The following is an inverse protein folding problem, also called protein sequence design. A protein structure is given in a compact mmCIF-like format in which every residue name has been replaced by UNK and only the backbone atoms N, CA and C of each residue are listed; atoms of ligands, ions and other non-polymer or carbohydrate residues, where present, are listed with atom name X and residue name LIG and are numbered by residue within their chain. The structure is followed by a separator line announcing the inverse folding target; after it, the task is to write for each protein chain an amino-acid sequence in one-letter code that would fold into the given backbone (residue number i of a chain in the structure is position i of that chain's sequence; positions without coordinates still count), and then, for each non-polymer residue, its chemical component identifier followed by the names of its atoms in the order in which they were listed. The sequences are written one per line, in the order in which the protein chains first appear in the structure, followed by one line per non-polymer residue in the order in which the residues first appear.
data_IF_343580545479
#
_entry.id   IF_343580545479
#
_cell.length_a   1.000
_cell.length_b   1.000
_cell.length_c   1.000
_cell.angle_alpha   90.00
_cell.angle_beta   90.00
_cell.angle_gamma   90.00
#
_symmetry.space_group_name_H-M   'P 1'
#
loop_
_entity.id
_entity.type
_entity.pdbx_description
1 polymer ?
#
# COMPACT_ATOMS: atom_id res chain seq x y z
N UNK A 1 -1.70 18.65 23.70
CA UNK A 1 -0.41 18.78 25.23
C UNK A 1 -0.58 20.34 25.82
N UNK A 2 0.34 20.55 26.74
CA UNK A 2 0.72 21.65 27.40
C UNK A 2 0.59 22.78 26.66
N UNK A 3 1.57 22.96 25.70
CA UNK A 3 2.17 23.64 24.98
C UNK A 3 1.87 23.56 23.54
N UNK A 4 0.79 24.07 23.03
CA UNK A 4 0.72 23.58 21.36
C UNK A 4 2.60 24.11 20.29
N UNK A 5 2.86 23.01 19.52
CA UNK A 5 3.52 23.73 18.90
C UNK A 5 4.66 22.62 18.44
N UNK A 6 5.65 22.64 17.57
CA UNK A 6 6.38 21.87 16.96
C UNK A 6 7.44 21.44 17.36
N UNK A 7 7.79 20.30 17.46
CA UNK A 7 9.52 19.65 18.69
C UNK A 7 9.98 19.29 17.77
N UNK A 8 11.13 18.72 17.73
CA UNK A 8 12.34 18.02 17.25
C UNK A 8 12.95 16.68 17.60
N UNK A 9 12.27 17.12 18.77
CA UNK A 9 12.66 15.67 20.09
C UNK A 9 11.58 15.06 20.65
N UNK A 10 11.32 13.92 20.30
CA UNK A 10 9.90 12.86 21.55
C UNK A 10 10.70 14.01 22.79
N UNK A 11 11.65 13.78 23.67
CA UNK A 11 11.65 14.16 24.95
C UNK A 11 11.50 15.69 25.14
N UNK A 12 11.38 16.88 24.12
CA UNK A 12 10.37 17.75 23.83
C UNK A 12 9.55 17.65 24.02
N UNK A 13 8.32 17.05 23.52
CA UNK A 13 7.17 16.69 23.10
C UNK A 13 6.84 15.96 24.00
N UNK A 14 7.38 14.39 24.68
CA UNK A 14 6.83 13.91 25.36
C UNK A 14 6.26 14.87 26.97
N UNK A 15 7.41 15.96 27.49
CA UNK A 15 7.17 16.85 28.27
C UNK A 15 5.97 17.88 28.60
N UNK A 16 4.91 18.20 27.00
CA UNK A 16 3.90 18.45 26.32
C UNK A 16 2.85 17.64 26.56
N UNK A 17 2.83 16.45 26.49
CA UNK A 17 1.60 15.27 25.79
C UNK A 17 1.94 14.53 27.47
N UNK A 18 2.76 13.95 27.76
CA UNK A 18 3.02 13.30 29.13
C UNK A 18 1.75 13.29 30.22
N UNK A 19 0.64 12.25 30.61
CA UNK A 19 -0.18 12.86 31.96
C UNK A 19 -1.35 14.32 31.46
N UNK A 20 -1.29 14.35 30.05
CA UNK A 20 -1.72 15.29 29.52
C UNK A 20 -3.68 14.74 29.26
N UNK A 21 -4.47 15.07 29.64
CA UNK A 21 -5.72 14.48 28.81
C UNK A 21 -5.91 14.87 27.45
N UNK A 22 -6.29 14.36 26.36
CA UNK A 22 -7.28 14.94 25.25
C UNK A 22 -5.50 15.70 24.86
N UNK A 23 -4.18 14.75 25.10
CA UNK A 23 -3.38 15.59 24.21
C UNK A 23 -3.05 14.51 22.99
N UNK A 24 -2.45 15.18 22.08
CA UNK A 24 -3.02 15.08 20.48
C UNK A 24 -1.33 15.34 19.85
N UNK A 25 -0.84 14.29 19.32
CA UNK A 25 0.42 14.74 18.73
C UNK A 25 0.78 13.78 17.85
N UNK A 26 1.38 14.12 16.93
CA UNK A 26 1.70 12.94 15.36
C UNK A 26 3.19 13.73 15.21
N UNK A 27 3.85 12.33 14.47
CA UNK A 27 5.36 12.29 14.22
C UNK A 27 5.45 12.93 12.47
N UNK A 28 6.40 13.68 12.29
CA UNK A 28 6.00 13.54 11.01
C UNK A 28 7.83 13.36 9.94
N UNK A 29 7.47 13.05 9.09
CA UNK A 29 9.09 12.97 8.61
C UNK A 29 10.33 14.65 8.21
N UNK A 30 9.60 15.02 7.91
CA UNK A 30 10.16 16.38 8.01
C UNK A 30 9.88 17.77 8.67
N UNK A 31 10.08 18.52 8.82
CA UNK A 31 9.78 19.64 9.89
C UNK A 31 8.55 20.38 8.82
N UNK A 32 8.71 20.45 7.22
CA UNK A 32 7.89 21.19 6.49
C UNK A 32 6.67 21.08 6.47
N UNK A 33 6.07 19.04 6.52
CA UNK A 33 4.93 18.38 6.76
C UNK A 33 4.66 18.66 8.51
N UNK A 34 5.72 19.03 9.55
CA UNK A 34 5.17 19.16 10.68
C UNK A 34 4.29 20.18 10.70
N UNK A 35 4.61 21.57 10.12
CA UNK A 35 4.10 22.81 10.18
C UNK A 35 3.24 23.38 9.10
N UNK A 36 2.83 21.89 7.73
CA UNK A 36 1.67 22.31 7.17
C UNK A 36 0.62 21.69 8.12
N UNK A 37 0.60 20.49 8.72
CA UNK A 37 -0.01 19.49 9.88
C UNK A 37 -0.29 20.26 10.66
N UNK A 38 0.27 21.38 11.34
CA UNK A 38 0.08 22.05 12.25
C UNK A 38 -1.04 23.08 12.30
N UNK A 39 -0.97 23.77 10.61
CA UNK A 39 -1.93 24.77 10.07
C UNK A 39 -3.17 24.30 9.79
N UNK A 40 -3.34 23.16 9.63
CA UNK A 40 -4.51 22.32 9.00
C UNK A 40 -5.28 21.98 10.32
N UNK A 41 -6.36 21.35 9.93
CA UNK A 41 -6.87 20.78 11.17
C UNK A 41 -6.51 19.07 11.73
N UNK A 42 -6.22 18.85 13.02
CA UNK A 42 -5.80 17.71 13.56
C UNK A 42 -6.60 16.33 13.06
N UNK A 43 -8.21 16.36 12.81
CA UNK A 43 -9.05 15.53 11.84
C UNK A 43 -8.91 15.43 10.79
N UNK A 44 -7.82 15.74 10.10
CA UNK A 44 -7.40 15.45 8.67
C UNK A 44 -6.38 14.51 8.55
N UNK A 45 -5.84 15.15 9.89
CA UNK A 45 -4.39 13.51 10.04
C UNK A 45 -4.66 12.60 10.82
N UNK A 46 -5.84 12.55 11.75
CA UNK A 46 -6.00 11.56 12.74
C UNK A 46 -6.81 10.21 12.53
N UNK A 47 -5.88 9.26 12.80
CA UNK A 47 -6.25 8.03 12.11
C UNK A 47 -5.51 7.19 10.81
N UNK A 48 -5.29 8.64 10.46
CA UNK A 48 -4.17 8.57 8.72
C UNK A 48 -2.67 7.97 9.11
N UNK A 49 -2.69 6.76 9.33
CA UNK A 49 -1.27 6.73 9.61
C UNK A 49 -0.50 7.37 8.38
N UNK A 50 0.92 7.66 8.87
CA UNK A 50 1.36 8.68 7.68
C UNK A 50 2.31 7.99 6.67
N UNK A 51 1.72 6.53 5.93
CA UNK A 51 1.80 5.98 4.80
C UNK A 51 1.29 6.53 3.47
N UNK A 52 -0.26 7.46 3.72
CA UNK A 52 -0.49 7.19 2.24
C UNK A 52 -0.17 8.86 1.86
N UNK A 53 0.82 9.13 2.19
CA UNK A 53 1.18 10.90 1.32
C UNK A 53 2.59 10.65 1.61
N UNK A 54 3.55 9.62 1.83
CA UNK A 54 4.92 10.25 2.30
C UNK A 54 5.75 10.25 0.89
N UNK A 55 4.92 10.14 -0.19
CA UNK A 55 5.13 9.56 -1.67
C UNK A 55 5.14 11.70 -1.85
N UNK A 56 4.62 12.09 -1.48
CA UNK A 56 4.19 13.98 -1.89
C UNK A 56 5.38 14.02 -1.68
N UNK A 57 6.44 14.04 -0.81
CA UNK A 57 7.49 14.68 -0.20
C UNK A 57 8.74 14.32 -0.38
N UNK A 58 8.49 12.38 -1.03
CA UNK A 58 9.39 11.85 -1.71
C UNK A 58 10.66 12.88 -2.30
N UNK A 59 11.98 12.27 -2.56
CA UNK A 59 12.70 13.11 -3.38
C UNK A 59 12.39 12.59 -4.78
N UNK A 60 11.77 11.32 -5.31
CA UNK A 60 11.54 11.15 -6.50
C UNK A 60 9.75 10.82 -6.34
N UNK A 61 9.42 11.74 -7.11
CA UNK A 61 7.52 11.23 -7.14
C UNK A 61 7.45 10.21 -7.88
N UNK A 62 5.97 9.53 -7.44
CA UNK A 62 5.78 8.52 -8.54
C UNK A 62 5.07 8.80 -9.82
N UNK A 63 5.18 8.53 -10.97
CA UNK A 63 4.65 8.61 -12.14
C UNK A 63 2.71 8.69 -12.21
N UNK A 64 2.21 9.76 -12.21
CA UNK A 64 0.92 9.85 -12.69
C UNK A 64 -0.08 9.48 -13.53
N UNK A 65 -0.62 9.35 -14.00
CA UNK A 65 -1.77 8.48 -12.93
C UNK A 65 -0.99 6.97 -13.13
N UNK A 66 -1.66 6.37 -11.89
CA UNK A 66 -0.58 5.50 -11.10
C UNK A 66 -1.50 4.25 -10.11
N UNK A 67 -1.36 3.11 -9.61
CA UNK A 67 -1.66 1.95 -9.51
C UNK A 67 -1.02 1.68 -8.19
N UNK A 68 -1.07 2.17 -6.98
CA UNK A 68 -0.65 1.13 -5.69
C UNK A 68 -1.07 0.03 -5.42
N UNK A 69 -0.89 -1.07 -4.84
CA UNK A 69 -0.82 -2.54 -4.55
C UNK A 69 -0.39 -3.19 -3.08
N UNK A 70 -1.24 -3.50 -2.16
CA UNK A 70 -0.90 -4.22 -0.83
C UNK A 70 -1.41 -4.99 -0.51
N UNK A 71 -1.15 -6.01 0.32
CA UNK A 71 -1.05 -7.08 0.53
C UNK A 71 -1.13 -7.00 2.40
N UNK A 72 -1.96 -8.17 3.05
CA UNK A 72 -1.90 -8.13 5.00
C UNK A 72 -2.35 -9.62 4.86
N UNK A 73 -1.51 -10.39 5.60
CA UNK A 73 -1.83 -11.65 6.00
C UNK A 73 -1.46 -11.90 7.68
N UNK A 74 -2.46 -12.11 8.30
CA UNK A 74 -2.26 -12.87 9.63
C UNK A 74 -1.70 -13.49 9.94
N UNK A 75 -0.67 -13.61 9.63
CA UNK A 75 0.33 -15.29 10.08
C UNK A 75 0.90 -15.69 8.47
N UNK A 76 1.74 -17.01 8.88
CA UNK A 76 2.31 -17.68 7.47
C UNK A 76 1.97 -19.09 7.52
N UNK A 77 0.80 -19.99 6.94
CA UNK A 77 0.12 -19.32 6.45
C UNK A 77 -1.28 -18.35 7.05
N UNK A 78 -2.12 -17.96 6.65
CA UNK A 78 -2.96 -17.40 7.49
C UNK A 78 -4.37 -16.29 6.97
N UNK A 79 -4.99 -15.57 7.35
CA UNK A 79 -6.06 -14.64 6.96
C UNK A 79 -5.14 -13.83 5.58
N UNK A 80 -5.60 -14.07 4.37
CA UNK A 80 -4.58 -13.05 3.50
C UNK A 80 -5.79 -12.26 2.83
N UNK A 81 -5.34 -10.76 2.95
CA UNK A 81 -6.16 -9.74 1.84
C UNK A 81 -5.44 -9.41 0.94
N UNK A 82 -5.82 -8.68 0.26
CA UNK A 82 -4.83 -7.57 -0.49
C UNK A 82 -5.97 -6.32 -1.64
N UNK A 83 -5.23 -5.38 -2.17
CA UNK A 83 -6.23 -4.67 -2.39
C UNK A 83 -5.35 -3.47 -3.37
N UNK A 84 -6.33 -2.95 -4.24
CA UNK A 84 -5.09 -1.83 -5.08
C UNK A 84 -5.79 -0.64 -5.04
N UNK A 85 -5.35 0.59 -5.24
CA UNK A 85 -6.04 1.96 -5.30
C UNK A 85 -5.14 2.75 -6.19
N UNK A 86 -5.97 3.84 -6.70
CA UNK A 86 -5.48 4.83 -7.39
C UNK A 86 -4.19 5.48 -6.45
N UNK A 87 -2.87 5.81 -6.76
CA UNK A 87 -1.99 6.35 -6.13
C UNK A 87 -2.54 8.01 -5.60
N UNK A 88 -2.69 8.34 -6.74
CA UNK A 88 -3.20 9.93 -6.49
C UNK A 88 -4.42 10.22 -6.02
N UNK A 89 -5.28 9.42 -5.50
CA UNK A 89 -6.78 10.14 -4.80
C UNK A 89 -6.62 8.87 -3.60
N UNK A 90 -6.03 7.49 -3.66
CA UNK A 90 -6.24 6.37 -2.70
C UNK A 90 -7.20 5.93 -2.67
N UNK A 91 -8.20 6.10 -4.03
CA UNK A 91 -9.78 5.34 -4.33
C UNK A 91 -9.46 4.11 -4.48
N UNK A 92 -10.12 3.42 -4.02
CA UNK A 92 -9.90 1.54 -3.91
C UNK A 92 -10.51 1.03 -5.07
N UNK A 93 -9.63 0.44 -5.84
CA UNK A 93 -10.35 -0.25 -6.86
C UNK A 93 -10.15 -1.66 -7.39
N UNK A 94 -9.81 -2.19 -6.36
CA UNK A 94 -10.28 -3.47 -5.97
C UNK A 94 -9.89 -3.76 -4.84
N UNK A 95 -10.61 -4.72 -3.93
CA UNK A 95 -10.12 -5.66 -2.74
C UNK A 95 -10.21 -7.15 -2.84
N UNK A 96 -9.63 -8.20 -2.65
CA UNK A 96 -10.07 -9.20 -2.54
C UNK A 96 -9.69 -9.89 -0.67
N UNK A 97 -10.54 -11.43 -0.70
CA UNK A 97 -10.12 -11.84 0.97
C UNK A 97 -11.16 -11.41 2.10
N UNK A 98 -11.06 -11.75 3.26
CA UNK A 98 -9.99 -12.75 3.69
C UNK A 98 -10.12 -14.17 2.88
N UNK A 99 -8.90 -14.52 2.62
CA UNK A 99 -9.08 -16.02 2.27
C UNK A 99 -8.03 -16.85 3.47
N UNK A 100 -8.46 -17.95 3.43
CA UNK A 100 -8.05 -18.55 5.46
C UNK A 100 -6.09 -18.80 5.15
N UNK A 101 -6.09 -19.14 4.03
CA UNK A 101 -5.14 -20.25 4.13
C UNK A 101 -3.68 -19.51 2.88
N UNK A 102 -3.47 -17.95 3.58
CA UNK A 102 -2.70 -17.29 2.79
C UNK A 102 -1.22 -16.86 3.25
N UNK A 103 0.10 -16.20 1.98
CA UNK A 103 1.12 -16.09 2.59
C UNK A 103 1.15 -14.48 2.01
N UNK A 104 2.12 -13.81 2.92
CA UNK A 104 1.80 -12.28 2.39
C UNK A 104 2.85 -11.98 1.09
N UNK A 105 3.71 -12.86 0.57
CA UNK A 105 4.28 -12.88 -0.84
C UNK A 105 3.17 -13.92 -2.20
N UNK A 106 1.96 -14.14 -0.94
CA UNK A 106 1.30 -14.74 -2.50
C UNK A 106 0.28 -13.46 -2.47
N UNK A 107 -0.15 -12.99 -1.78
CA UNK A 107 -1.28 -11.55 -1.57
C UNK A 107 -0.34 -10.45 -2.16
N UNK A 108 1.23 -10.08 -2.61
CA UNK A 108 1.41 -8.95 -2.83
C UNK A 108 1.61 -9.36 -4.19
N UNK A 109 2.18 -10.52 -5.01
CA UNK A 109 1.71 -11.33 -5.87
C UNK A 109 0.34 -10.98 -6.65
N UNK A 110 -0.15 -11.53 -5.96
CA UNK A 110 -2.08 -11.58 -6.91
C UNK A 110 -2.63 -10.08 -6.54
N UNK A 111 -2.15 -8.95 -5.93
CA UNK A 111 -2.24 -7.87 -5.80
C UNK A 111 -1.59 -7.21 -7.07
N UNK A 112 -0.34 -7.71 -7.69
CA UNK A 112 -0.04 -7.02 -8.85
C UNK A 112 -1.36 -7.72 -10.21
N UNK A 113 -0.91 -9.13 -9.71
CA UNK A 113 -1.96 -9.88 -10.95
C UNK A 113 -3.04 -9.10 -11.57
N UNK A 114 -4.18 -8.41 -10.04
CA UNK A 114 -5.19 -7.88 -10.31
C UNK A 114 -5.02 -6.57 -10.85
N UNK A 115 -4.18 -6.03 -10.50
CA UNK A 115 -3.98 -4.61 -10.80
C UNK A 115 -3.94 -4.79 -12.30
N UNK A 116 -3.03 -5.27 -12.67
CA UNK A 116 -2.66 -5.62 -14.57
C UNK A 116 -3.99 -6.16 -15.22
N UNK A 117 -4.61 -6.94 -14.50
CA UNK A 117 -6.07 -7.03 -15.05
C UNK A 117 -6.94 -6.21 -15.04
N UNK A 118 -7.02 -5.10 -14.37
CA UNK A 118 -7.97 -4.34 -14.46
C UNK A 118 -7.60 -2.98 -14.99
N UNK A 119 -5.98 -2.51 -15.16
CA UNK A 119 -5.67 -1.66 -16.03
C UNK A 119 -5.47 -2.41 -17.48
N UNK A 120 -5.67 -3.26 -17.80
CA UNK A 120 -6.13 -4.05 -19.15
C UNK A 120 -7.55 -3.75 -19.44
N UNK A 121 -8.08 -4.00 -18.42
CA UNK A 121 -9.86 -4.04 -18.93
C UNK A 121 -10.41 -2.71 -19.15
N UNK A 122 -8.91 -1.74 -18.40
CA UNK A 122 -9.29 -0.23 -18.63
C UNK A 122 -9.02 0.63 -19.81
N UNK A 123 -7.82 -0.43 -20.51
CA UNK A 123 -6.83 0.09 -21.47
C UNK A 123 -5.75 0.84 -21.04
N UNK A 124 -5.89 0.83 -19.64
CA UNK A 124 -4.51 1.93 -19.26
C UNK A 124 -3.16 1.31 -19.31
N UNK A 125 -2.33 2.10 -19.54
CA UNK A 125 -0.43 1.44 -19.66
C UNK A 125 -0.15 2.19 -18.50
N UNK A 126 -0.82 2.41 -17.36
CA UNK A 126 -0.05 3.16 -16.34
C UNK A 126 0.93 2.18 -15.21
N UNK A 127 1.87 2.66 -14.47
CA UNK A 127 2.55 1.97 -13.29
C UNK A 127 1.75 1.38 -12.58
N UNK A 128 2.56 0.13 -11.91
CA UNK A 128 1.89 -0.70 -10.61
C UNK A 128 3.24 -0.27 -10.02
N UNK A 129 3.01 0.03 -8.60
CA UNK A 129 3.59 0.32 -7.51
C UNK A 129 3.33 -0.21 -6.69
N UNK A 130 4.00 -1.61 -5.91
CA UNK A 130 4.44 -2.71 -5.18
C UNK A 130 5.69 -2.61 -4.47
N UNK A 131 5.73 -2.50 -2.83
CA UNK A 131 7.31 -2.78 -2.02
C UNK A 131 7.51 -3.90 -1.76
N UNK A 132 6.88 -4.76 -2.21
CA UNK A 132 7.09 -6.03 -2.21
C UNK A 132 8.11 -7.07 -3.69
N UNK A 133 9.54 -6.89 -2.98
CA UNK A 133 10.50 -7.02 -3.91
C UNK A 133 10.55 -8.52 -4.26
N UNK A 134 9.94 -9.62 -4.12
CA UNK A 134 9.67 -11.05 -4.74
C UNK A 134 8.29 -10.96 -5.54
N UNK A 135 7.58 -10.42 -4.91
CA UNK A 135 6.19 -10.11 -5.82
C UNK A 135 7.05 -9.36 -7.37
N UNK A 136 7.70 -8.73 -7.57
CA UNK A 136 8.26 -8.15 -8.24
C UNK A 136 9.14 -8.94 -9.39
N UNK A 137 9.57 -9.66 -8.31
CA UNK A 137 10.93 -10.21 -8.76
C UNK A 137 10.56 -11.63 -9.68
N UNK A 138 9.27 -11.94 -9.14
CA UNK A 138 8.06 -13.37 -9.37
C UNK A 138 7.69 -12.97 -10.98
N UNK A 139 7.32 -11.00 -11.31
CA UNK A 139 6.63 -11.33 -12.00
C UNK A 139 7.50 -11.32 -13.66
N UNK A 140 8.55 -9.99 -12.77
CA UNK A 140 9.72 -9.85 -14.05
C UNK A 140 10.59 -11.36 -14.33
N UNK A 141 10.05 -12.34 -13.29
CA UNK A 141 10.83 -13.77 -13.84
C UNK A 141 10.24 -14.85 -14.48
N UNK A 142 8.55 -14.31 -15.32
CA UNK A 142 8.20 -15.15 -15.47
C UNK A 142 7.79 -16.33 -14.76
N UNK A 143 7.74 -16.15 -13.27
CA UNK A 143 7.38 -17.73 -12.57
C UNK A 143 6.31 -17.66 -12.12
N UNK A 144 5.26 -17.89 -12.87
CA UNK A 144 3.64 -18.25 -12.58
C UNK A 144 3.32 -20.25 -12.00
N UNK A 145 4.65 -20.65 -12.16
CA UNK A 145 4.12 -22.05 -12.24
C UNK A 145 3.77 -22.28 -10.56
N UNK A 146 3.90 -21.72 -9.88
CA UNK A 146 3.73 -21.64 -8.40
C UNK A 146 2.79 -20.60 -7.50
N UNK A 147 1.69 -21.03 -7.79
CA UNK A 147 0.39 -20.78 -7.37
C UNK A 147 0.32 -21.79 -6.42
N UNK A 148 0.46 -21.57 -5.32
CA UNK A 148 -0.52 -23.03 -4.13
C UNK A 148 -1.90 -22.74 -4.42
N UNK A 149 -2.86 -23.64 -4.43
CA UNK A 149 -4.10 -23.60 -4.29
C UNK A 149 -4.18 -22.65 -3.31
N UNK A 150 -4.78 -21.91 -3.45
CA UNK A 150 -5.14 -21.19 -2.40
C UNK A 150 -6.93 -21.82 -1.96
N UNK A 151 -7.27 -22.54 -0.85
CA UNK A 151 -8.87 -23.38 -0.71
C UNK A 151 -9.24 -22.91 -2.19
N UNK A 152 -10.81 -23.66 -2.02
CA UNK A 152 -11.23 -24.27 -2.62
C UNK A 152 -12.36 -22.70 -3.20
N UNK A 153 -11.79 -22.27 -4.05
CA UNK A 153 -12.46 -21.55 -4.87
C UNK A 153 -11.41 -20.55 -5.94
N UNK A 154 -10.53 -20.06 -5.77
CA UNK A 154 -10.29 -19.07 -6.08
C UNK A 154 -8.67 -19.49 -7.19
N UNK A 155 -9.29 -20.27 -7.97
CA UNK A 155 -8.34 -19.73 -9.60
C UNK A 155 -8.17 -18.62 -10.27
N UNK A 156 -7.20 -17.97 -9.52
CA UNK A 156 -6.22 -16.89 -11.06
C UNK A 156 -6.61 -17.28 -11.98
N UNK A 157 -7.37 -16.66 -12.78
CA UNK A 157 -7.08 -16.85 -14.39
C UNK A 157 -5.42 -17.32 -14.97
N UNK A 158 -5.23 -18.66 -14.52
CA UNK A 158 -3.63 -18.70 -14.69
C UNK A 158 -3.61 -18.91 -16.74
N UNK A 159 -4.54 -18.90 -17.36
CA UNK A 159 -4.28 -19.33 -18.41
C UNK A 159 -4.47 -17.88 -19.21
N UNK A 160 -5.22 -17.32 -19.09
CA UNK A 160 -5.51 -15.62 -19.00
C UNK A 160 -4.50 -15.31 -19.25
N UNK A 161 -3.92 -15.10 -18.03
CA UNK A 161 -2.48 -14.04 -17.49
C UNK A 161 -1.38 -14.76 -18.17
N UNK A 162 -0.98 -16.27 -18.03
CA UNK A 162 -0.16 -16.62 -18.97
C UNK A 162 -0.23 -16.32 -20.68
N UNK A 163 -1.29 -16.26 -21.23
CA UNK A 163 -1.77 -15.71 -22.49
C UNK A 163 -1.47 -14.57 -22.78
N UNK A 164 -1.49 -13.73 -21.60
CA UNK A 164 -1.24 -11.95 -22.16
C UNK A 164 0.22 -11.22 -21.78
N UNK A 165 0.99 -12.63 -20.73
CA UNK A 165 2.31 -12.23 -20.63
C UNK A 165 3.01 -12.58 -21.25
N UNK A 166 2.52 -13.72 -22.13
CA UNK A 166 3.42 -14.48 -23.06
C UNK A 166 3.13 -13.40 -24.48
N UNK A 167 2.32 -12.80 -24.86
CA UNK A 167 1.76 -11.81 -26.31
C UNK A 167 2.63 -10.46 -25.69
N UNK A 168 2.70 -10.06 -24.60
CA UNK A 168 2.56 -8.27 -24.18
C UNK A 168 4.65 -8.33 -23.95
N UNK A 169 4.75 -9.28 -23.20
CA UNK A 169 6.14 -9.12 -22.40
C UNK A 169 7.24 -9.96 -22.49
N UNK A 170 7.44 -10.57 -23.66
CA UNK A 170 8.36 -10.92 -24.82
C UNK A 170 8.82 -10.20 -25.85
#
# INVERSE_FOLDING_TARGET
GRKPGIYTSWQECEKQVKGFTGAEYKSFPTREMAESAFRNSYEDYKGKSGSSQKWLFAPTKPVLPSVCVDAACSGSPGPLEYRGVLTETGEQIFRAGPFPDGTNNVGEFLAIVLAMDWLITKEHDWPIYSDSANAIGWIKAGKFGYIPKIGNGYQVPHVKFKKWWDENMR
#
